data_IF_906647436192
#
_entry.id   IF_906647436192
#
_cell.length_a   1.000
_cell.length_b   1.000
_cell.length_c   1.000
_cell.angle_alpha   90.00
_cell.angle_beta   90.00
_cell.angle_gamma   90.00
#
_symmetry.space_group_name_H-M   'P 1'
#
loop_
_entity.id
_entity.type
_entity.pdbx_description
1 polymer ?
#
# COMPACT_ATOMS: atom_id res chain seq x y z
N UNK A 1 -70.62 -21.82 -12.28
CA UNK A 1 -70.31 -20.97 -11.42
C UNK A 1 -68.99 -20.70 -10.91
N UNK A 2 -67.85 -21.72 -11.01
CA UNK A 2 -66.57 -21.87 -10.51
C UNK A 2 -65.80 -21.23 -11.39
N UNK A 3 -65.62 -20.97 -12.49
CA UNK A 3 -65.29 -20.30 -13.60
C UNK A 3 -64.75 -18.30 -13.59
N UNK A 4 -65.82 -17.76 -12.91
CA UNK A 4 -66.05 -16.65 -12.98
C UNK A 4 -65.45 -16.04 -11.54
N UNK A 5 -64.97 -17.06 -10.68
CA UNK A 5 -64.52 -16.54 -9.32
C UNK A 5 -63.22 -16.65 -9.94
N UNK A 6 -62.62 -17.53 -10.16
CA UNK A 6 -61.12 -17.78 -10.87
C UNK A 6 -60.99 -17.00 -11.60
N UNK A 7 -61.74 -16.25 -12.68
CA UNK A 7 -61.05 -15.25 -13.44
C UNK A 7 -61.44 -13.75 -12.48
N UNK A 8 -61.88 -13.55 -11.61
CA UNK A 8 -62.22 -12.18 -10.46
C UNK A 8 -61.04 -12.37 -9.84
N UNK A 9 -60.56 -13.54 -9.36
CA UNK A 9 -59.45 -13.73 -8.27
C UNK A 9 -57.80 -13.49 -8.82
N UNK A 10 -57.87 -13.81 -10.32
CA UNK A 10 -56.80 -13.56 -11.49
C UNK A 10 -56.78 -12.21 -11.62
N UNK A 11 -57.62 -11.49 -11.99
CA UNK A 11 -57.62 -10.16 -12.49
C UNK A 11 -57.37 -9.15 -10.85
N UNK A 12 -57.68 -9.69 -9.89
CA UNK A 12 -57.26 -9.13 -8.19
C UNK A 12 -56.19 -9.15 -8.38
N UNK A 13 -55.33 -10.31 -8.33
CA UNK A 13 -53.89 -10.82 -8.50
C UNK A 13 -53.27 -9.43 -8.92
N UNK A 14 -53.55 -9.30 -10.68
CA UNK A 14 -52.76 -8.72 -11.87
C UNK A 14 -53.01 -7.08 -11.12
N UNK A 15 -53.68 -6.56 -11.10
CA UNK A 15 -53.99 -5.16 -10.73
C UNK A 15 -53.39 -5.10 -9.14
N UNK A 16 -52.80 -5.74 -7.85
CA UNK A 16 -52.07 -5.78 -7.01
C UNK A 16 -50.29 -5.87 -7.25
N UNK A 17 -50.19 -6.33 -8.56
CA UNK A 17 -48.67 -6.81 -9.12
C UNK A 17 -48.53 -4.96 -9.79
N UNK A 18 -49.19 -4.99 -10.44
CA UNK A 18 -49.58 -3.72 -11.10
C UNK A 18 -48.85 -2.33 -10.06
N UNK A 19 -50.10 -2.48 -9.09
CA UNK A 19 -49.75 -1.18 -8.32
C UNK A 19 -48.50 -1.35 -7.44
N UNK A 20 -47.39 -2.20 -7.46
CA UNK A 20 -46.84 -2.52 -6.87
C UNK A 20 -45.36 -1.95 -7.59
N UNK A 21 -45.17 -2.77 -8.66
CA UNK A 21 -44.65 -1.49 -9.38
C UNK A 21 -44.30 -0.41 -9.91
N UNK A 22 -45.55 -0.09 -9.73
CA UNK A 22 -45.74 1.74 -10.13
C UNK A 22 -45.42 2.48 -8.68
N UNK A 23 -44.91 1.96 -7.36
CA UNK A 23 -45.38 2.19 -6.09
C UNK A 23 -43.12 2.01 -6.17
N UNK A 24 -42.50 1.04 -6.57
CA UNK A 24 -41.21 1.16 -6.92
C UNK A 24 -40.51 2.00 -7.62
N UNK A 25 -40.99 2.48 -8.96
CA UNK A 25 -40.60 3.07 -10.28
C UNK A 25 -40.92 4.48 -9.25
N UNK A 26 -41.66 5.05 -8.87
CA UNK A 26 -41.96 6.22 -8.32
C UNK A 26 -41.10 6.97 -7.36
N UNK A 27 -40.53 5.62 -6.47
CA UNK A 27 -39.75 5.89 -5.03
C UNK A 27 -37.94 5.75 -5.78
N UNK A 28 -37.85 5.39 -7.10
CA UNK A 28 -36.51 5.48 -7.81
C UNK A 28 -36.37 6.52 -8.18
N UNK A 29 -37.05 7.13 -8.92
CA UNK A 29 -37.31 8.97 -9.54
C UNK A 29 -36.94 9.70 -8.65
N UNK A 30 -37.16 9.89 -7.01
CA UNK A 30 -37.23 10.66 -6.47
C UNK A 30 -36.18 11.18 -5.65
N UNK A 31 -35.04 10.32 -5.82
CA UNK A 31 -33.47 10.58 -4.87
C UNK A 31 -32.39 10.54 -5.82
N UNK A 32 -32.60 11.11 -6.76
CA UNK A 32 -31.56 11.55 -8.26
C UNK A 32 -32.40 12.84 -8.85
N UNK A 33 -31.63 14.14 -8.48
CA UNK A 33 -31.57 15.15 -9.06
C UNK A 33 -31.44 16.23 -7.50
N UNK A 34 -31.06 16.23 -7.05
CA UNK A 34 -30.49 17.69 -6.26
C UNK A 34 -29.30 18.16 -6.32
N UNK A 35 -28.25 18.98 -7.94
CA UNK A 35 -27.74 19.97 -7.65
C UNK A 35 -27.74 20.16 -9.07
N UNK A 36 -27.08 22.11 -9.64
CA UNK A 36 -26.93 22.02 -10.80
C UNK A 36 -28.04 23.19 -11.41
N UNK A 37 -27.78 24.40 -11.33
CA UNK A 37 -28.21 25.31 -12.28
C UNK A 37 -28.90 25.97 -13.22
N UNK A 38 -29.78 27.22 -12.71
CA UNK A 38 -29.97 27.90 -13.46
C UNK A 38 -29.52 27.83 -14.89
N UNK A 39 -30.31 27.48 -15.98
CA UNK A 39 -30.73 28.62 -17.06
C UNK A 39 -31.53 28.51 -18.60
N UNK A 40 -32.25 29.55 -18.60
CA UNK A 40 -33.25 29.60 -19.46
C UNK A 40 -33.45 28.83 -20.67
N UNK A 41 -34.60 28.66 -21.05
CA UNK A 41 -34.71 27.71 -22.39
C UNK A 41 -35.97 26.87 -22.53
N UNK A 42 -36.62 27.58 -23.34
CA UNK A 42 -38.23 26.97 -24.21
C UNK A 42 -38.65 25.74 -23.62
N UNK A 43 -39.19 24.77 -22.98
CA UNK A 43 -39.55 23.69 -23.16
C UNK A 43 -41.17 23.50 -24.03
N UNK A 44 -40.74 22.94 -25.64
CA UNK A 44 -41.97 22.81 -26.26
C UNK A 44 -42.83 21.56 -25.28
N UNK A 45 -43.72 21.75 -25.01
CA UNK A 45 -44.74 20.97 -24.60
C UNK A 45 -45.34 19.57 -25.52
N UNK A 46 -44.01 18.56 -25.37
CA UNK A 46 -43.94 17.32 -25.96
C UNK A 46 -45.35 16.59 -24.92
N UNK A 47 -46.86 16.64 -25.33
CA UNK A 47 -47.92 16.09 -24.90
C UNK A 47 -47.63 14.41 -24.81
N UNK A 48 -46.74 13.68 -23.75
CA UNK A 48 -46.63 12.21 -23.30
C UNK A 48 -48.47 11.89 -23.38
N UNK A 49 -48.92 11.75 -24.23
CA UNK A 49 -49.94 10.83 -24.04
C UNK A 49 -49.49 9.66 -22.97
N UNK A 50 -49.98 9.59 -21.81
CA UNK A 50 -50.10 8.67 -21.16
C UNK A 50 -51.64 7.92 -21.45
N UNK A 51 -51.35 6.85 -22.92
CA UNK A 51 -52.54 6.17 -22.43
C UNK A 51 -52.86 5.20 -21.33
N UNK A 52 -53.76 5.73 -20.53
CA UNK A 52 -54.18 5.31 -19.75
C UNK A 52 -54.41 3.46 -19.49
N UNK A 53 -53.54 2.85 -19.18
CA UNK A 53 -54.18 1.32 -19.18
C UNK A 53 -55.29 0.47 -18.79
N UNK A 54 -55.88 1.72 -17.80
CA UNK A 54 -57.06 1.62 -17.00
C UNK A 54 -58.54 1.17 -18.08
N UNK A 55 -58.24 2.09 -19.27
CA UNK A 55 -59.35 2.10 -20.50
C UNK A 55 -59.39 0.40 -21.53
N UNK A 56 -58.00 0.02 -22.03
CA UNK A 56 -57.74 -1.25 -22.29
C UNK A 56 -58.62 -2.35 -21.69
N UNK A 57 -57.99 -1.89 -20.23
CA UNK A 57 -58.28 -3.00 -19.42
C UNK A 57 -59.68 -3.60 -19.16
N UNK A 58 -60.77 -3.02 -19.17
CA UNK A 58 -61.80 -2.44 -18.58
C UNK A 58 -62.78 -3.04 -19.66
N UNK A 59 -62.40 -2.67 -21.47
CA UNK A 59 -63.01 -3.54 -22.47
C UNK A 59 -62.42 -4.67 -22.41
N UNK A 60 -61.34 -5.43 -22.19
CA UNK A 60 -60.76 -6.51 -22.22
C UNK A 60 -61.72 -7.42 -21.45
N UNK A 61 -62.18 -6.84 -20.46
CA UNK A 61 -62.91 -7.98 -19.36
C UNK A 61 -64.39 -8.03 -19.77
N UNK A 62 -64.69 -7.24 -20.52
CA UNK A 62 -66.39 -7.20 -21.09
C UNK A 62 -66.16 -7.97 -22.10
N UNK A 63 -65.27 -7.73 -23.14
CA UNK A 63 -65.23 -8.97 -24.36
C UNK A 63 -65.09 -10.37 -23.78
N UNK A 64 -64.00 -10.69 -22.83
CA UNK A 64 -63.80 -11.86 -22.19
C UNK A 64 -65.34 -12.18 -21.78
N UNK A 65 -65.97 -11.66 -20.81
CA UNK A 65 -67.84 -11.62 -20.82
C UNK A 65 -68.22 -12.51 -21.74
N UNK A 66 -68.33 -11.88 -22.83
CA UNK A 66 -69.02 -11.86 -23.86
C UNK A 66 -68.74 -13.22 -24.66
N UNK A 67 -67.51 -13.95 -24.12
CA UNK A 67 -67.04 -15.31 -25.00
C UNK A 67 -68.04 -16.65 -24.71
N UNK A 68 -68.59 -17.25 -25.70
CA UNK A 68 -68.87 -18.72 -25.37
C UNK A 68 -67.74 -19.38 -24.28
N UNK A 69 -68.67 -20.57 -23.69
CA UNK A 69 -68.15 -21.61 -22.83
C UNK A 69 -66.80 -21.99 -23.48
N UNK A 70 -66.67 -22.57 -24.81
CA UNK A 70 -65.68 -22.93 -25.38
C UNK A 70 -64.73 -22.13 -25.84
N UNK A 71 -64.82 -20.70 -26.25
CA UNK A 71 -63.75 -19.77 -26.10
C UNK A 71 -63.36 -19.02 -25.32
N UNK A 72 -63.91 -19.04 -24.25
CA UNK A 72 -63.89 -18.94 -22.82
C UNK A 72 -62.26 -19.84 -22.45
N UNK A 73 -62.96 -21.06 -22.93
CA UNK A 73 -61.37 -22.45 -22.31
C UNK A 73 -60.43 -22.19 -23.55
N UNK A 74 -60.45 -21.97 -24.49
CA UNK A 74 -59.44 -21.63 -26.18
C UNK A 74 -58.91 -20.09 -25.13
N UNK A 75 -59.28 -19.45 -24.72
CA UNK A 75 -58.44 -18.47 -24.23
C UNK A 75 -57.64 -18.16 -23.13
N UNK A 76 -58.05 -19.29 -22.06
CA UNK A 76 -57.40 -19.56 -21.33
C UNK A 76 -56.01 -20.79 -21.50
N UNK A 77 -56.31 -21.84 -22.69
CA UNK A 77 -55.33 -22.13 -22.65
C UNK A 77 -54.33 -21.44 -23.63
N UNK A 78 -54.75 -20.56 -24.48
CA UNK A 78 -53.80 -19.62 -25.14
C UNK A 78 -52.80 -18.57 -24.15
N UNK A 79 -53.56 -18.07 -23.04
CA UNK A 79 -52.73 -17.60 -21.67
C UNK A 79 -51.76 -18.16 -21.21
N UNK A 80 -51.90 -19.68 -20.87
CA UNK A 80 -50.93 -20.89 -20.22
C UNK A 80 -50.09 -20.81 -21.29
N UNK A 81 -50.38 -20.98 -22.73
CA UNK A 81 -48.85 -21.67 -23.14
C UNK A 81 -48.42 -20.40 -23.43
N UNK A 82 -48.95 -18.72 -23.64
CA UNK A 82 -48.09 -17.72 -23.62
C UNK A 82 -46.97 -17.79 -22.55
N UNK A 83 -47.87 -17.79 -21.19
CA UNK A 83 -47.01 -18.07 -20.03
C UNK A 83 -45.85 -18.93 -20.30
N UNK A 84 -46.11 -20.37 -20.40
CA UNK A 84 -45.02 -20.85 -20.63
C UNK A 84 -44.13 -20.98 -21.69
N UNK A 85 -44.34 -20.34 -22.85
CA UNK A 85 -43.51 -19.81 -23.69
C UNK A 85 -42.83 -18.59 -23.40
N UNK A 86 -43.49 -17.99 -22.65
CA UNK A 86 -42.49 -16.17 -22.16
C UNK A 86 -41.51 -16.79 -21.03
N UNK A 87 -41.90 -17.87 -20.32
CA UNK A 87 -41.01 -18.36 -19.12
C UNK A 87 -39.76 -19.39 -20.12
N UNK A 88 -39.84 -20.35 -21.33
CA UNK A 88 -38.79 -20.24 -22.23
C UNK A 88 -38.20 -19.46 -23.06
N UNK A 89 -38.42 -18.67 -23.42
CA UNK A 89 -38.03 -17.22 -24.11
C UNK A 89 -37.02 -16.56 -23.07
N UNK A 90 -37.36 -16.53 -21.86
CA UNK A 90 -36.97 -15.94 -20.88
C UNK A 90 -35.48 -16.93 -20.32
N UNK A 91 -35.89 -18.20 -19.96
CA UNK A 91 -34.63 -19.29 -19.91
C UNK A 91 -34.10 -19.72 -21.09
N UNK A 92 -34.58 -19.65 -21.94
CA UNK A 92 -33.70 -19.64 -23.20
C UNK A 92 -32.72 -18.49 -23.31
N UNK A 93 -33.06 -17.21 -23.33
CA UNK A 93 -32.10 -16.07 -23.18
C UNK A 93 -31.09 -15.66 -21.87
N UNK A 94 -31.27 -15.92 -20.91
CA UNK A 94 -30.73 -16.34 -19.79
C UNK A 94 -29.74 -17.93 -20.23
N UNK A 95 -29.95 -18.92 -20.52
CA UNK A 95 -29.13 -20.04 -21.01
C UNK A 95 -27.80 -19.50 -21.60
N UNK A 96 -28.98 -18.30 -22.85
CA UNK A 96 -27.88 -18.21 -23.80
C UNK A 96 -26.52 -17.16 -23.53
N UNK A 97 -27.52 -16.17 -22.77
CA UNK A 97 -26.22 -15.06 -21.54
C UNK A 97 -25.12 -15.87 -21.15
N UNK A 98 -25.65 -16.99 -20.41
CA UNK A 98 -24.92 -17.75 -19.27
C UNK A 98 -23.79 -18.24 -19.98
N UNK A 99 -24.62 -19.10 -21.15
CA UNK A 99 -23.22 -19.66 -21.69
C UNK A 99 -21.92 -19.07 -22.50
N UNK A 100 -22.57 -17.52 -23.08
CA UNK A 100 -22.06 -16.61 -23.70
C UNK A 100 -20.97 -16.14 -22.63
N UNK A 101 -21.11 -16.06 -21.22
CA UNK A 101 -20.83 -15.43 -20.10
C UNK A 101 -19.70 -16.75 -19.87
N UNK A 102 -19.96 -18.13 -19.49
CA UNK A 102 -19.15 -19.14 -19.34
C UNK A 102 -18.21 -18.95 -20.27
N UNK A 103 -18.24 -18.71 -21.47
CA UNK A 103 -17.38 -18.59 -22.48
C UNK A 103 -16.25 -17.83 -22.33
N UNK A 104 -16.95 -16.74 -22.35
CA UNK A 104 -15.72 -15.52 -21.94
C UNK A 104 -14.83 -16.19 -20.59
N UNK A 105 -15.50 -16.35 -19.58
CA UNK A 105 -14.57 -16.98 -18.59
C UNK A 105 -13.60 -18.03 -18.97
N UNK A 106 -14.43 -18.89 -19.71
CA UNK A 106 -12.71 -19.95 -20.02
C UNK A 106 -11.93 -19.37 -20.61
N UNK A 107 -12.33 -18.23 -21.91
CA UNK A 107 -11.24 -17.70 -22.39
C UNK A 107 -10.22 -16.70 -21.33
N UNK A 108 -10.76 -16.35 -20.53
CA UNK A 108 -10.32 -15.45 -19.23
C UNK A 108 -9.11 -16.70 -18.59
N UNK A 109 -9.81 -17.74 -18.29
CA UNK A 109 -9.43 -18.83 -17.69
C UNK A 109 -7.80 -19.26 -18.72
N UNK A 110 -8.20 -19.66 -20.05
CA UNK A 110 -7.01 -19.33 -20.72
C UNK A 110 -5.95 -18.76 -20.66
N UNK A 111 -6.13 -17.32 -20.70
CA UNK A 111 -5.31 -15.99 -20.61
C UNK A 111 -4.25 -16.10 -19.21
N UNK A 112 -5.39 -16.72 -18.09
CA UNK A 112 -4.67 -16.80 -16.92
C UNK A 112 -3.55 -17.78 -16.76
N UNK A 113 -3.89 -18.85 -17.69
CA UNK A 113 -2.92 -19.94 -17.44
C UNK A 113 -1.62 -19.34 -18.59
N UNK A 114 -2.05 -18.88 -19.94
CA UNK A 114 -0.78 -17.82 -20.54
C UNK A 114 0.04 -17.29 -19.59
N UNK A 115 -0.69 -16.54 -18.74
CA UNK A 115 0.43 -15.37 -18.05
C UNK A 115 1.14 -16.18 -16.64
N UNK A 116 0.51 -17.32 -16.32
CA UNK A 116 1.05 -18.00 -15.06
C UNK A 116 2.14 -18.79 -15.68
N UNK A 117 2.38 -19.55 -16.89
CA UNK A 117 3.05 -19.83 -18.13
C UNK A 117 4.48 -18.74 -18.42
N UNK A 118 4.22 -17.28 -18.90
CA UNK A 118 5.13 -16.54 -19.12
C UNK A 118 5.30 -16.05 -17.71
N UNK A 119 4.90 -16.05 -16.55
CA UNK A 119 5.51 -15.53 -15.56
C UNK A 119 6.80 -16.71 -14.97
N UNK A 120 6.29 -18.31 -14.96
CA UNK A 120 7.25 -19.22 -14.74
C UNK A 120 8.86 -19.29 -15.91
N UNK A 121 8.27 -18.70 -16.64
CA UNK A 121 9.51 -18.79 -17.64
C UNK A 121 10.21 -17.50 -17.44
N UNK A 122 9.87 -16.22 -17.17
CA UNK A 122 10.26 -14.84 -16.60
C UNK A 122 10.98 -15.15 -15.35
N UNK A 123 10.72 -16.15 -14.34
CA UNK A 123 10.94 -16.65 -13.23
C UNK A 123 12.38 -16.93 -13.04
N UNK A 124 13.34 -17.55 -14.33
CA UNK A 124 14.31 -18.18 -14.74
C UNK A 124 15.20 -16.69 -14.87
N UNK A 125 14.80 -15.57 -15.28
CA UNK A 125 15.84 -14.83 -15.26
C UNK A 125 15.48 -12.97 -14.89
N UNK A 126 14.06 -12.83 -14.50
CA UNK A 126 13.60 -11.59 -14.10
C UNK A 126 12.13 -11.66 -12.77
N UNK A 127 12.95 -11.85 -12.18
CA UNK A 127 11.57 -12.12 -11.10
C UNK A 127 10.84 -10.77 -10.91
N UNK A 128 11.08 -9.72 -11.16
CA UNK A 128 10.34 -8.41 -11.24
C UNK A 128 9.67 -8.82 -12.04
N UNK A 129 9.72 -9.27 -13.69
CA UNK A 129 9.09 -9.58 -14.70
C UNK A 129 7.40 -10.25 -14.49
N UNK A 130 8.09 -11.41 -13.39
CA UNK A 130 7.52 -12.49 -13.07
C UNK A 130 6.14 -12.34 -12.30
N UNK A 131 6.84 -11.75 -11.45
CA UNK A 131 5.50 -11.24 -9.64
C UNK A 131 4.91 -10.39 -11.10
N UNK A 132 4.50 -9.37 -11.82
CA UNK A 132 4.06 -8.52 -12.47
C UNK A 132 3.09 -9.71 -13.15
N UNK A 133 3.14 -10.62 -14.03
CA UNK A 133 2.48 -11.50 -14.90
C UNK A 133 1.97 -12.53 -13.79
N UNK A 134 2.13 -12.57 -12.36
CA UNK A 134 1.49 -13.30 -11.69
C UNK A 134 0.20 -12.56 -11.04
N UNK A 135 0.61 -10.85 -10.34
CA UNK A 135 -0.43 -9.98 -10.50
C UNK A 135 -1.71 -9.99 -11.23
N UNK A 136 -1.24 -9.93 -12.84
CA UNK A 136 -2.05 -9.90 -13.50
C UNK A 136 -2.82 -11.22 -13.83
N UNK A 137 -2.11 -12.29 -13.30
CA UNK A 137 -3.10 -13.23 -13.43
C UNK A 137 -4.04 -13.67 -12.21
N UNK A 138 -3.58 -13.39 -10.58
CA UNK A 138 -4.41 -13.16 -10.09
C UNK A 138 -5.87 -11.74 -10.02
N UNK A 139 -5.31 -10.97 -10.80
CA UNK A 139 -6.61 -10.03 -10.63
C UNK A 139 -7.52 -10.76 -11.87
N UNK A 140 -7.12 -10.71 -12.86
CA UNK A 140 -7.73 -11.35 -14.10
C UNK A 140 -8.87 -12.47 -13.17
N UNK A 141 -8.12 -13.59 -12.46
CA UNK A 141 -9.07 -14.27 -11.68
C UNK A 141 -9.96 -14.01 -10.77
N UNK A 142 -9.82 -12.86 -10.25
CA UNK A 142 -10.58 -11.87 -9.13
C UNK A 142 -12.09 -11.96 -9.64
N UNK A 143 -11.97 -11.65 -11.14
CA UNK A 143 -13.09 -10.89 -12.29
C UNK A 143 -13.45 -11.85 -12.59
N UNK A 144 -13.46 -13.16 -12.58
CA UNK A 144 -14.67 -14.50 -12.81
C UNK A 144 -15.17 -14.87 -11.55
N UNK A 145 -16.63 -15.00 -11.47
CA UNK A 145 -17.87 -14.96 -10.41
C UNK A 145 -16.84 -16.57 -9.86
N UNK A 146 -16.97 -16.80 -8.31
CA UNK A 146 -16.54 -18.03 -7.81
C UNK A 146 -18.17 -18.76 -8.24
N UNK A 147 -18.87 -18.28 -8.67
CA UNK A 147 -20.15 -19.02 -8.51
C UNK A 147 -20.73 -19.67 -10.06
N UNK A 148 -19.50 -19.47 -10.58
CA UNK A 148 -19.87 -19.57 -12.67
C UNK A 148 -19.28 -21.20 -12.31
N UNK A 149 -19.72 -22.03 -13.33
CA UNK A 149 -19.27 -23.36 -14.15
C UNK A 149 -17.94 -23.66 -14.11
N UNK A 150 -17.22 -22.27 -14.63
CA UNK A 150 -15.65 -22.11 -15.30
C UNK A 150 -14.58 -22.31 -13.65
N UNK A 151 -14.98 -21.57 -12.69
CA UNK A 151 -14.47 -21.02 -11.27
C UNK A 151 -14.92 -22.67 -10.70
N UNK A 152 -15.55 -22.99 -10.71
CA UNK A 152 -15.76 -24.00 -9.76
C UNK A 152 -15.02 -25.46 -10.64
N UNK A 153 -14.59 -25.23 -11.48
CA UNK A 153 -13.62 -25.86 -11.80
C UNK A 153 -12.59 -26.63 -11.67
N UNK A 154 -11.84 -25.28 -12.23
CA UNK A 154 -10.33 -24.86 -11.58
C UNK A 154 -9.68 -23.81 -11.16
N UNK A 155 -10.88 -22.64 -10.52
CA UNK A 155 -10.64 -21.54 -9.87
C UNK A 155 -9.92 -21.16 -8.86
N UNK A 156 -10.03 -22.59 -7.68
CA UNK A 156 -9.15 -22.34 -6.97
C UNK A 156 -7.90 -23.29 -6.72
N UNK A 157 -7.68 -24.15 -7.55
CA UNK A 157 -6.46 -24.52 -8.10
C UNK A 157 -5.78 -23.59 -8.75
N UNK A 158 -6.25 -22.61 -9.73
CA UNK A 158 -5.43 -21.65 -10.29
C UNK A 158 -5.12 -20.39 -9.17
N UNK A 159 -5.93 -20.23 -8.39
CA UNK A 159 -5.61 -19.42 -7.18
C UNK A 159 -4.75 -19.72 -6.64
N UNK A 160 -4.69 -21.41 -6.12
CA UNK A 160 -3.56 -21.76 -4.99
C UNK A 160 -2.26 -21.56 -6.26
N UNK A 161 -2.02 -21.98 -7.91
CA UNK A 161 -1.14 -21.71 -8.35
C UNK A 161 -0.52 -20.37 -8.19
N UNK A 162 -1.33 -19.41 -9.09
CA UNK A 162 -0.67 -18.70 -8.53
C UNK A 162 -0.34 -17.66 -7.22
N UNK A 163 -0.86 -18.06 -5.93
CA UNK A 163 -0.34 -18.31 -4.64
C UNK A 163 0.84 -18.09 -4.47
N UNK A 164 0.81 -19.51 -4.39
CA UNK A 164 2.75 -19.99 -4.37
C UNK A 164 3.88 -19.51 -5.56
N UNK A 165 3.40 -19.33 -6.74
CA UNK A 165 4.67 -18.52 -7.66
C UNK A 165 4.73 -17.32 -7.04
N UNK A 166 3.90 -16.39 -6.28
CA UNK A 166 3.91 -14.81 -6.08
C UNK A 166 4.79 -15.08 -4.87
N UNK A 167 4.62 -16.53 -4.14
CA UNK A 167 5.22 -16.47 -3.01
C UNK A 167 6.79 -16.52 -3.16
N UNK A 168 7.06 -17.70 -4.26
CA UNK A 168 8.68 -17.90 -4.78
C UNK A 168 9.30 -16.58 -5.58
N UNK A 169 8.42 -15.60 -6.15
CA UNK A 169 9.11 -14.77 -6.70
C UNK A 169 9.35 -13.39 -5.58
N UNK A 170 8.15 -13.22 -4.52
CA UNK A 170 8.55 -12.12 -3.66
C UNK A 170 9.55 -12.29 -2.30
N UNK A 171 10.75 -13.55 -3.07
CA UNK A 171 11.74 -13.71 -1.54
C UNK A 171 11.42 -13.25 -0.35
N UNK A 172 10.36 -13.82 0.12
CA UNK A 172 9.76 -13.70 1.56
C UNK A 172 10.46 -14.49 2.83
N UNK A 173 11.60 -13.95 3.26
CA UNK A 173 12.00 -14.68 4.66
C UNK A 173 11.02 -14.27 5.56
N UNK A 174 10.55 -15.52 6.34
CA UNK A 174 9.51 -15.53 7.09
C UNK A 174 10.30 -15.80 8.51
N UNK A 175 10.61 -14.87 9.78
CA UNK A 175 11.20 -15.21 10.87
C UNK A 175 10.27 -15.29 12.00
N UNK A 176 10.23 -16.76 11.75
CA UNK A 176 8.86 -16.84 13.49
C UNK A 176 9.17 -16.34 14.79
N UNK A 177 10.67 -16.24 15.14
CA UNK A 177 11.03 -16.03 16.21
C UNK A 177 12.20 -15.08 16.53
N UNK A 178 12.20 -13.59 15.92
CA UNK A 178 13.17 -12.78 15.56
C UNK A 178 13.54 -12.91 17.07
N UNK A 179 15.24 -12.59 17.36
CA UNK A 179 15.89 -12.61 18.53
C UNK A 179 15.79 -11.53 18.79
N UNK A 180 14.71 -11.37 20.27
CA UNK A 180 14.88 -9.56 21.27
C UNK A 180 16.39 -9.87 21.56
N UNK A 181 16.64 -9.05 20.81
CA UNK A 181 18.28 -8.81 21.73
C UNK A 181 18.53 -7.86 23.15
N UNK A 182 17.37 -6.93 22.95
CA UNK A 182 17.68 -6.02 24.25
C UNK A 182 16.21 -5.04 24.29
N UNK A 183 15.19 -4.86 25.43
CA UNK A 183 14.46 -4.26 25.66
C UNK A 183 14.38 -3.20 26.84
N UNK A 184 14.15 -1.99 26.07
CA UNK A 184 14.71 -0.64 26.94
C UNK A 184 13.53 -0.65 28.71
N UNK A 185 12.45 -1.39 28.17
CA UNK A 185 11.91 -1.50 29.69
C UNK A 185 12.55 -2.32 30.74
N UNK A 186 13.88 -2.96 30.57
CA UNK A 186 14.56 -3.41 31.44
C UNK A 186 14.90 -2.10 32.16
N UNK A 187 15.37 -0.92 32.20
CA UNK A 187 15.76 0.17 32.42
C UNK A 187 14.27 0.73 33.41
N UNK A 188 13.26 0.70 32.85
CA UNK A 188 12.13 1.63 33.63
C UNK A 188 11.04 0.85 32.42
N UNK A 189 9.69 0.58 33.24
CA UNK A 189 8.31 0.12 32.36
C UNK A 189 7.52 1.04 31.73
N UNK A 190 7.88 2.67 32.14
CA UNK A 190 7.21 3.42 31.24
C UNK A 190 7.91 4.02 30.04
N UNK A 191 9.43 3.92 30.06
CA UNK A 191 9.85 3.54 28.77
C UNK A 191 9.24 3.39 27.15
N UNK A 192 8.94 4.42 26.75
CA UNK A 192 8.70 4.56 25.22
C UNK A 192 10.00 4.85 24.16
N UNK A 193 9.71 4.42 23.02
CA UNK A 193 11.24 4.32 22.41
C UNK A 193 10.41 4.85 20.64
N UNK A 194 10.70 5.80 20.63
CA UNK A 194 9.81 6.54 19.06
C UNK A 194 11.34 6.49 17.82
N UNK A 195 12.64 6.54 18.06
CA UNK A 195 13.58 6.36 17.22
C UNK A 195 14.48 5.39 17.61
N UNK A 196 16.23 4.97 17.00
CA UNK A 196 16.99 4.36 17.03
C UNK A 196 18.25 5.05 16.14
N UNK A 197 19.54 5.40 16.99
CA UNK A 197 20.40 5.29 16.63
C UNK A 197 21.46 4.58 16.88
N UNK A 198 22.36 4.00 15.57
CA UNK A 198 23.65 3.18 15.77
C UNK A 198 24.63 4.00 15.82
N UNK A 199 25.53 4.05 16.83
CA UNK A 199 26.72 4.83 17.16
C UNK A 199 27.95 3.65 17.27
N UNK A 200 29.04 3.23 16.63
CA UNK A 200 29.56 1.87 16.68
C UNK A 200 28.53 0.46 17.64
N UNK A 201 29.65 -0.15 18.92
CA UNK A 201 28.54 -1.29 18.74
C UNK A 201 27.58 -0.85 20.25
N UNK A 202 26.52 0.48 19.85
CA UNK A 202 25.78 0.81 20.60
C UNK A 202 24.72 1.43 19.89
N UNK A 203 23.29 0.56 20.11
CA UNK A 203 22.20 1.61 19.71
C UNK A 203 21.47 2.41 20.90
N UNK A 204 21.38 3.78 20.50
CA UNK A 204 20.75 4.74 21.41
C UNK A 204 19.44 5.12 21.02
N UNK A 205 18.33 4.73 21.69
CA UNK A 205 17.24 4.92 21.41
C UNK A 205 16.60 6.28 22.20
N UNK A 206 15.88 6.87 21.85
CA UNK A 206 14.96 8.31 21.45
C UNK A 206 13.68 8.16 22.54
N UNK A 207 13.29 8.80 23.52
CA UNK A 207 12.39 8.38 24.31
C UNK A 207 10.71 9.02 23.67
N UNK A 208 9.64 9.00 23.51
CA UNK A 208 8.75 9.07 22.86
C UNK A 208 8.14 10.63 23.72
N UNK A 209 7.66 10.48 24.57
CA UNK A 209 7.44 11.62 25.89
C UNK A 209 8.39 12.49 26.45
N UNK A 210 9.65 12.36 26.94
CA UNK A 210 10.40 12.94 27.01
C UNK A 210 12.07 13.54 26.40
N UNK A 211 12.59 13.96 27.13
CA UNK A 211 14.15 14.48 26.04
C UNK A 211 15.31 13.45 26.96
N UNK A 212 14.47 12.30 26.97
CA UNK A 212 15.66 11.18 27.24
C UNK A 212 16.06 10.21 26.47
N UNK A 213 17.65 9.91 26.77
CA UNK A 213 17.99 8.98 25.65
C UNK A 213 18.84 8.22 26.56
N UNK A 214 18.50 6.44 25.98
CA UNK A 214 18.99 5.01 26.33
C UNK A 214 20.28 4.79 25.81
N UNK A 215 21.06 4.03 26.15
CA UNK A 215 21.84 2.98 25.41
C UNK A 215 21.57 1.58 25.62
N UNK A 216 21.70 0.75 24.32
CA UNK A 216 21.48 -0.55 24.54
C UNK A 216 22.95 -0.76 23.69
N UNK A 217 23.88 -1.37 24.82
CA UNK A 217 25.34 -2.50 24.28
C UNK A 217 25.10 -3.42 23.13
N UNK A 218 25.56 -3.82 22.33
CA UNK A 218 25.06 -4.56 21.59
C UNK A 218 26.18 -6.13 21.88
N UNK A 219 27.09 -5.80 22.51
CA UNK A 219 28.19 -6.93 22.66
C UNK A 219 27.61 -7.65 23.64
N UNK A 220 27.32 -6.73 25.27
CA UNK A 220 27.24 -7.01 26.57
C UNK A 220 25.86 -7.17 26.38
N UNK A 221 24.77 -6.93 25.82
CA UNK A 221 23.05 -7.06 26.28
C UNK A 221 22.93 -5.90 26.77
N UNK A 222 23.62 -4.75 27.57
CA UNK A 222 23.10 -4.57 29.02
C UNK A 222 22.37 -2.86 28.50
N UNK A 223 21.84 -2.07 29.31
CA UNK A 223 20.99 -1.01 28.60
C UNK A 223 21.35 -0.25 29.75
N UNK A 224 21.55 1.15 29.44
CA UNK A 224 21.66 2.18 30.62
C UNK A 224 21.12 3.57 30.03
N UNK A 225 20.93 4.66 30.85
CA UNK A 225 20.50 5.76 30.44
C UNK A 225 21.70 6.74 29.95
N UNK A 226 21.68 7.30 28.91
CA UNK A 226 22.86 8.22 28.79
C UNK A 226 22.25 9.66 29.16
N UNK A 227 20.97 10.07 28.56
CA UNK A 227 20.44 11.05 28.48
C UNK A 227 19.16 11.73 29.74
N UNK A 228 19.10 11.69 30.58
CA UNK A 228 17.89 11.87 31.64
C UNK A 228 17.60 13.55 31.57
N UNK A 229 16.39 13.40 31.23
CA UNK A 229 15.86 14.96 30.87
C UNK A 229 14.45 14.48 31.14
N UNK A 230 13.88 13.76 31.95
CA UNK A 230 12.49 13.31 32.29
C UNK A 230 11.87 14.22 32.92
N UNK A 231 12.36 15.29 32.93
CA UNK A 231 11.14 17.03 33.27
C UNK A 231 11.13 17.80 31.84
N UNK A 232 11.57 17.41 30.93
CA UNK A 232 11.40 17.87 29.40
C UNK A 232 10.14 17.22 29.10
N UNK A 233 9.32 18.14 28.57
CA UNK A 233 8.26 17.31 27.99
C UNK A 233 8.53 17.67 26.23
N UNK A 234 9.66 17.80 25.90
CA UNK A 234 10.04 17.68 24.36
C UNK A 234 10.32 16.84 23.88
N UNK A 235 9.46 16.03 23.47
CA UNK A 235 9.86 14.41 22.93
C UNK A 235 10.75 14.63 21.61
N UNK A 236 10.99 13.52 21.20
CA UNK A 236 11.95 13.23 19.66
C UNK A 236 11.03 13.64 18.80
N UNK A 237 10.98 14.20 17.66
CA UNK A 237 10.70 13.69 16.15
C UNK A 237 10.97 13.04 15.35
N UNK A 238 12.92 13.41 15.81
CA UNK A 238 13.42 12.45 14.88
C UNK A 238 14.87 12.52 15.11
N UNK A 239 16.00 11.33 14.55
CA UNK A 239 17.30 11.44 14.81
C UNK A 239 17.81 10.87 14.17
N UNK A 240 19.65 11.09 14.17
CA UNK A 240 20.25 10.63 12.97
C UNK A 240 21.48 10.50 13.66
N UNK A 241 22.12 9.22 13.13
CA UNK A 241 23.95 9.04 12.95
C UNK A 241 24.16 10.11 12.38
N UNK A 242 25.49 11.36 13.61
CA UNK A 242 26.55 12.09 12.98
C UNK A 242 27.71 11.45 13.25
N UNK A 243 28.33 11.68 12.16
CA UNK A 243 29.95 11.61 11.84
C UNK A 243 31.04 12.75 12.81
N UNK A 244 31.78 12.49 13.51
CA UNK A 244 32.29 11.13 14.05
C UNK A 244 31.07 11.09 15.53
N UNK A 245 30.72 9.63 15.38
CA UNK A 245 30.11 8.78 16.31
C UNK A 245 29.20 9.66 17.48
N UNK A 246 28.29 11.09 16.97
CA UNK A 246 27.30 11.86 17.51
C UNK A 246 26.00 11.45 16.92
N UNK A 247 24.99 12.16 17.85
CA UNK A 247 23.71 12.09 17.09
C UNK A 247 23.14 13.37 16.42
N UNK A 248 22.38 13.28 15.73
CA UNK A 248 21.73 14.69 15.39
C UNK A 248 19.99 14.43 15.50
N UNK A 249 19.11 15.14 16.29
CA UNK A 249 17.79 15.19 16.47
C UNK A 249 17.47 16.79 16.21
N UNK A 250 16.01 16.03 16.09
CA UNK A 250 14.75 16.96 16.07
C UNK A 250 13.99 16.91 16.85
N UNK A 251 13.45 17.81 17.63
CA UNK A 251 12.50 17.97 18.58
C UNK A 251 10.92 18.15 18.03
N UNK A 252 10.19 17.84 19.28
CA UNK A 252 8.96 18.00 19.04
C UNK A 252 8.51 19.63 18.49
N UNK A 253 9.31 20.45 19.12
CA UNK A 253 8.87 21.83 19.13
C UNK A 253 9.90 22.43 17.70
N UNK A 254 10.29 21.26 17.01
CA UNK A 254 10.77 21.69 15.70
C UNK A 254 12.22 22.64 16.33
N UNK A 255 12.92 22.61 17.60
CA UNK A 255 14.12 22.55 17.97
C UNK A 255 15.12 21.47 17.32
N UNK A 256 16.58 22.13 17.66
CA UNK A 256 17.46 20.58 17.29
C UNK A 256 18.47 20.46 18.44
N UNK A 257 18.97 19.35 18.11
CA UNK A 257 20.20 19.03 19.06
C UNK A 257 21.45 17.97 18.90
N UNK A 258 22.54 17.72 19.31
CA UNK A 258 23.20 17.27 19.35
C UNK A 258 23.70 16.40 20.85
N UNK A 259 23.74 14.89 20.63
CA UNK A 259 23.87 13.98 20.96
C UNK A 259 24.85 13.58 21.00
N UNK A 260 25.68 13.90 21.90
CA UNK A 260 27.29 13.50 22.51
C UNK A 260 26.92 12.41 23.41
N UNK A 261 27.61 11.04 23.07
CA UNK A 261 27.92 9.60 23.52
C UNK A 261 28.90 9.26 24.73
N UNK A 262 29.98 10.46 24.72
CA UNK A 262 31.03 10.46 25.23
C UNK A 262 31.30 11.45 26.37
N UNK A 263 30.01 12.76 26.16
CA UNK A 263 30.11 13.59 27.60
C UNK A 263 28.66 13.12 27.99
N UNK A 264 27.65 11.97 27.48
CA UNK A 264 26.31 12.13 28.40
C UNK A 264 25.45 13.04 28.10
N UNK A 265 25.49 13.96 26.82
CA UNK A 265 24.86 14.95 26.46
C UNK A 265 23.94 15.50 25.69
N UNK A 266 23.22 16.71 25.90
CA UNK A 266 22.09 16.62 24.78
C UNK A 266 22.70 18.31 24.52
N UNK A 267 23.04 18.63 23.58
CA UNK A 267 23.67 20.25 23.34
C UNK A 267 22.16 20.57 22.33
N UNK A 268 21.69 21.65 22.73
CA UNK A 268 21.52 22.78 21.78
C UNK A 268 22.18 23.05 21.08
N UNK A 269 21.30 22.94 19.49
CA UNK A 269 21.79 22.86 17.88
C UNK A 269 21.35 23.99 17.23
N UNK A 270 21.60 25.08 17.01
CA UNK A 270 20.75 26.39 16.51
C UNK A 270 21.52 26.27 14.55
N UNK A 271 20.17 26.29 14.15
CA UNK A 271 20.67 26.30 12.47
C UNK A 271 20.11 27.52 12.03
N UNK A 272 19.66 28.56 12.52
CA UNK A 272 19.12 30.02 11.67
C UNK A 272 17.95 29.98 10.82
N UNK A 273 17.33 29.25 11.13
CA UNK A 273 15.91 29.59 10.83
C UNK A 273 14.94 31.07 11.30
N UNK A 274 14.69 31.44 9.76
CA UNK A 274 13.71 32.92 10.05
C UNK A 274 12.53 32.81 10.42
N UNK A 275 12.33 31.45 9.87
CA UNK A 275 10.94 31.20 9.85
C UNK A 275 10.27 30.14 10.93
N UNK A 276 9.34 30.20 11.65
CA UNK A 276 9.26 28.80 12.56
C UNK A 276 7.78 28.29 11.86
N UNK A 277 7.27 28.75 10.53
CA UNK A 277 6.27 27.88 9.79
C UNK A 277 6.97 26.60 9.20
N UNK A 278 7.60 25.54 9.88
CA UNK A 278 8.05 24.30 8.77
C UNK A 278 7.97 23.05 10.04
N UNK A 279 7.61 22.13 9.10
CA UNK A 279 7.21 20.66 10.00
C UNK A 279 8.46 19.92 9.14
N UNK A 280 9.58 19.97 9.83
CA UNK A 280 10.76 19.14 9.97
C UNK A 280 10.18 17.65 10.45
N UNK A 281 10.36 16.77 9.53
CA UNK A 281 10.30 15.24 10.29
C UNK A 281 11.53 14.78 9.91
N UNK A 282 12.49 15.04 9.59
CA UNK A 282 13.87 14.05 9.70
C UNK A 282 14.59 15.15 9.94
N UNK A 283 16.29 14.36 10.14
CA UNK A 283 17.33 15.24 10.21
C UNK A 283 18.52 14.13 9.69
N UNK A 284 19.29 14.43 8.62
CA UNK A 284 20.67 14.01 8.42
C UNK A 284 22.03 14.30 8.16
N UNK A 285 23.05 13.78 8.55
CA UNK A 285 24.24 14.04 8.40
C UNK A 285 25.10 13.17 7.33
N UNK A 286 25.42 13.89 6.04
CA UNK A 286 26.46 13.36 5.47
C UNK A 286 27.48 14.44 4.62
N UNK A 287 28.90 13.42 5.08
CA UNK A 287 29.93 14.36 5.27
C UNK A 287 30.10 15.50 5.99
N UNK A 288 30.75 16.73 5.71
CA UNK A 288 30.72 17.79 6.37
C UNK A 288 29.11 18.67 6.75
N UNK A 289 28.00 18.51 6.53
CA UNK A 289 26.76 18.55 5.74
C UNK A 289 26.02 18.09 6.63
N UNK A 290 25.03 18.49 6.97
CA UNK A 290 23.48 18.66 7.92
C UNK A 290 22.33 18.87 7.06
N UNK A 291 21.48 18.00 6.86
CA UNK A 291 20.52 17.99 6.16
C UNK A 291 19.04 17.86 7.48
N UNK A 292 17.99 18.73 6.67
CA UNK A 292 16.87 18.77 7.31
C UNK A 292 15.66 18.55 5.92
N UNK A 293 14.66 17.43 6.78
CA UNK A 293 13.18 17.87 5.65
C UNK A 293 12.29 18.95 6.13
N UNK A 294 11.87 19.54 5.57
CA UNK A 294 10.60 20.36 5.97
C UNK A 294 9.79 19.43 5.01
N UNK A 295 8.67 18.52 5.34
CA UNK A 295 7.55 18.22 4.74
C UNK A 295 6.81 19.38 4.26
N UNK A 296 6.15 19.98 5.22
CA UNK A 296 5.01 21.23 5.19
C UNK A 296 5.40 21.52 3.77
N UNK A 297 6.63 22.53 3.85
CA UNK A 297 7.15 23.62 3.04
C UNK A 297 7.75 22.35 1.57
N UNK A 298 7.59 21.44 1.31
CA UNK A 298 8.37 20.72 0.19
C UNK A 298 10.03 21.00 -0.07
N UNK A 299 10.72 21.18 1.41
CA UNK A 299 11.72 21.63 1.22
C UNK A 299 12.80 20.71 1.81
N UNK A 300 13.97 20.70 1.20
CA UNK A 300 15.50 20.01 2.03
C UNK A 300 16.67 21.37 2.48
N UNK A 301 16.65 21.34 3.38
CA UNK A 301 17.75 22.19 3.62
C UNK A 301 19.15 21.90 3.97
N UNK A 302 20.46 22.31 3.35
CA UNK A 302 21.39 22.22 3.54
C UNK A 302 22.00 23.12 4.61
N UNK A 303 23.21 22.32 5.46
CA UNK A 303 23.84 23.21 6.15
C UNK A 303 24.98 23.18 6.27
N UNK A 304 25.85 23.89 5.90
CA UNK A 304 27.41 23.83 6.02
C UNK A 304 28.24 23.91 7.55
N UNK A 305 29.03 22.35 8.02
CA UNK A 305 30.17 22.47 8.84
C UNK A 305 30.66 23.88 9.40
N UNK A 306 30.62 24.76 10.47
CA UNK A 306 31.26 25.58 10.66
C UNK A 306 32.20 25.60 12.24
N UNK A 307 33.37 24.87 11.89
CA UNK A 307 33.70 24.63 13.43
C UNK A 307 32.73 23.34 13.87
N UNK A 308 32.30 24.06 15.26
CA UNK A 308 31.44 22.68 15.79
C UNK A 308 29.68 23.52 15.90
N UNK A 309 29.62 24.30 14.85
CA UNK A 309 27.94 24.69 14.58
C UNK A 309 27.91 24.44 13.13
N UNK A 310 26.73 25.15 12.56
CA UNK A 310 26.20 24.42 10.95
C UNK A 310 25.65 26.45 10.68
N UNK A 311 26.59 26.25 9.30
CA UNK A 311 25.44 27.92 8.95
C UNK A 311 24.36 27.42 8.87
N UNK A 312 24.38 29.34 8.21
CA UNK A 312 22.51 29.52 7.28
C UNK A 312 21.99 28.10 6.48
N UNK A 313 20.35 27.93 6.67
CA UNK A 313 20.09 27.31 5.65
C UNK A 313 20.07 27.53 4.26
N UNK A 314 20.70 26.77 3.63
CA UNK A 314 20.44 26.33 1.75
C UNK A 314 19.75 25.50 1.32
N UNK A 315 18.43 26.09 0.54
CA UNK A 315 17.55 25.42 -0.01
C UNK A 315 18.78 24.16 -1.11
N UNK A 316 18.26 23.14 -0.53
CA UNK A 316 19.21 21.92 -1.56
C UNK A 316 18.12 21.69 -2.61
N UNK A 317 17.13 21.81 -3.15
CA UNK A 317 16.39 21.41 -4.02
C UNK A 317 16.86 22.25 -5.47
N UNK A 318 16.67 22.12 -6.60
CA UNK A 318 17.23 22.91 -7.64
C UNK A 318 16.01 23.31 -8.21
N UNK A 319 15.22 21.97 -8.50
CA UNK A 319 13.69 22.16 -9.27
C UNK A 319 12.78 22.00 -8.21
N UNK A 320 10.90 21.77 -8.59
CA UNK A 320 10.20 21.77 -7.92
C UNK A 320 9.91 20.18 -7.57
N UNK A 321 9.94 19.74 -6.13
CA UNK A 321 9.52 17.94 -5.73
C UNK A 321 8.49 18.42 -5.17
N UNK A 322 7.38 17.48 -5.01
CA UNK A 322 6.10 17.20 -3.81
C UNK A 322 6.82 16.36 -2.75
N UNK A 323 7.32 17.14 -1.57
CA UNK A 323 7.23 16.22 -0.42
C UNK A 323 6.73 16.56 0.93
N UNK A 324 5.14 17.14 0.51
CA UNK A 324 4.21 17.48 1.59
C UNK A 324 3.90 16.18 2.55
N UNK A 325 4.15 14.47 2.06
CA UNK A 325 3.69 13.46 2.73
C UNK A 325 4.97 12.92 3.04
N UNK A 326 6.14 13.40 3.47
CA UNK A 326 7.60 13.12 3.21
C UNK A 326 7.55 12.74 4.61
N UNK A 327 7.97 11.40 4.97
CA UNK A 327 8.12 10.70 6.23
C UNK A 327 9.43 10.54 6.68
N UNK A 328 10.29 10.46 6.29
CA UNK A 328 11.96 10.22 6.37
C UNK A 328 12.49 10.27 5.29
N UNK A 329 13.94 10.16 5.46
CA UNK A 329 15.09 10.64 4.48
C UNK A 329 16.27 9.54 4.97
N UNK A 330 16.92 9.14 3.52
CA UNK A 330 18.34 8.98 3.70
C UNK A 330 19.09 9.38 2.80
N UNK A 331 20.39 9.25 3.14
CA UNK A 331 21.27 9.96 1.84
C UNK A 331 22.96 9.33 2.02
N UNK A 332 23.23 8.59 0.71
CA UNK A 332 24.67 7.85 0.51
C UNK A 332 25.57 8.67 -0.49
N UNK A 333 25.25 10.19 -0.64
CA UNK A 333 25.58 10.97 -1.98
C UNK A 333 24.14 11.19 -2.59
N UNK A 334 23.01 10.55 -3.18
CA UNK A 334 21.79 10.66 -3.44
C UNK A 334 20.74 11.20 -2.15
N UNK A 335 19.88 11.72 -2.04
CA UNK A 335 18.97 11.72 -1.07
C UNK A 335 17.68 11.29 -1.71
N UNK A 336 17.59 9.95 -0.79
CA UNK A 336 16.11 9.59 -1.05
C UNK A 336 14.68 9.58 0.31
N UNK A 337 14.02 10.28 -0.15
CA UNK A 337 12.93 10.62 0.50
C UNK A 337 11.14 9.44 0.33
N UNK A 338 11.57 8.98 1.78
CA UNK A 338 10.19 8.47 1.86
C UNK A 338 8.67 8.83 1.89
N UNK A 339 8.24 8.34 1.28
CA UNK A 339 6.36 9.32 1.95
C UNK A 339 5.87 8.07 2.80
N UNK A 340 5.04 8.08 3.58
CA UNK A 340 3.92 7.68 3.82
C UNK A 340 3.20 6.79 3.50
N UNK A 341 3.26 6.39 2.14
CA UNK A 341 2.74 5.53 1.47
C UNK A 341 3.64 3.89 1.12
N UNK A 342 4.74 4.67 1.46
CA UNK A 342 5.79 3.54 1.24
C UNK A 342 6.56 4.04 -0.50
N UNK A 343 6.31 5.04 -0.82
CA UNK A 343 7.05 5.41 -2.44
C UNK A 343 7.89 5.95 -2.06
N UNK A 344 9.33 5.80 -2.86
CA UNK A 344 10.33 6.77 -2.33
C UNK A 344 10.90 7.88 -3.61
N UNK A 345 10.79 9.16 -3.62
CA UNK A 345 11.14 9.99 -4.63
C UNK A 345 13.39 9.69 -4.36
N UNK A 346 13.82 9.74 -5.14
CA UNK A 346 15.28 9.81 -5.24
C UNK A 346 15.60 11.04 -5.79
N UNK A 347 16.76 11.76 -5.23
CA UNK A 347 16.50 12.97 -5.68
C UNK A 347 18.53 13.20 -5.96
N UNK A 348 18.91 13.39 -7.14
CA UNK A 348 20.18 13.58 -7.20
C UNK A 348 20.95 15.14 -7.74
N UNK A 349 22.20 15.59 -6.86
CA UNK A 349 22.34 17.22 -6.69
C UNK A 349 21.41 18.32 -6.88
N UNK A 350 20.06 17.85 -6.08
CA UNK A 350 18.93 19.16 -6.15
C UNK A 350 17.89 18.61 -6.58
N UNK A 351 18.12 17.66 -8.16
CA UNK A 351 16.75 17.33 -9.12
C UNK A 351 16.36 16.30 -8.64
N UNK A 352 15.04 15.95 -8.81
CA UNK A 352 14.41 14.45 -9.16
C UNK A 352 14.71 13.48 -10.46
N UNK A 353 15.70 12.55 -9.76
CA UNK A 353 15.87 11.23 -10.61
C UNK A 353 14.70 10.81 -10.90
N UNK A 354 14.25 11.56 -12.44
CA UNK A 354 12.74 10.44 -12.85
C UNK A 354 12.88 9.05 -13.39
N UNK A 355 14.38 8.96 -13.31
CA UNK A 355 14.61 7.27 -13.60
C UNK A 355 14.38 6.21 -12.78
N UNK A 356 14.63 6.59 -11.76
CA UNK A 356 14.42 6.23 -10.71
C UNK A 356 13.08 5.86 -10.22
N UNK A 357 12.47 4.97 -10.09
CA UNK A 357 11.50 3.50 -9.45
C UNK A 357 11.71 2.65 -8.59
N UNK A 358 10.92 2.19 -7.82
CA UNK A 358 10.93 0.87 -7.06
C UNK A 358 10.19 -0.37 -7.74
N UNK A 359 10.85 -1.04 -7.91
CA UNK A 359 10.20 -2.56 -8.63
C UNK A 359 8.78 -2.52 -7.81
N UNK A 360 7.68 -2.86 -8.51
CA UNK A 360 6.21 -3.48 -7.49
C UNK A 360 6.56 -4.65 -7.03
N UNK A 361 5.96 -4.82 -5.80
CA UNK A 361 6.09 -5.87 -5.11
C UNK A 361 4.53 -6.28 -4.69
N UNK A 362 4.29 -7.75 -4.30
CA UNK A 362 2.88 -7.90 -4.08
C UNK A 362 2.72 -8.18 -2.15
N UNK A 363 2.24 -8.02 -1.38
CA UNK A 363 1.69 -6.81 -1.46
C UNK A 363 2.38 -5.27 -1.71
N UNK A 364 1.72 -4.68 -1.85
CA UNK A 364 2.47 -3.19 -2.17
C UNK A 364 2.66 -2.59 -0.47
N UNK A 365 3.96 -2.00 -0.71
CA UNK A 365 3.99 -1.10 0.70
C UNK A 365 2.84 0.03 0.94
N UNK A 366 2.75 -0.04 2.41
CA UNK A 366 0.99 0.77 1.93
C UNK A 366 1.48 1.95 3.27
N UNK A 367 2.60 1.76 4.43
CA UNK A 367 2.97 2.19 5.51
C UNK A 367 4.66 2.69 5.48
N UNK A 368 4.99 3.28 4.38
CA UNK A 368 6.47 3.82 4.77
C UNK A 368 6.66 4.40 6.11
N UNK A 369 7.30 3.99 7.09
CA UNK A 369 8.05 4.19 7.92
C UNK A 369 9.25 4.72 8.35
N UNK A 370 10.40 3.78 8.36
CA UNK A 370 11.52 4.49 8.13
C UNK A 370 12.19 3.89 6.81
N UNK A 371 13.10 4.51 6.26
CA UNK A 371 14.16 3.95 5.43
C UNK A 371 15.76 4.43 5.78
N UNK A 372 16.36 3.30 5.20
CA UNK A 372 17.86 3.49 5.53
C UNK A 372 18.55 3.24 4.68
N UNK A 373 19.65 3.97 4.52
CA UNK A 373 20.83 4.07 3.69
C UNK A 373 21.88 4.90 3.53
N UNK A 374 22.86 4.36 3.48
CA UNK A 374 24.68 5.85 3.98
C UNK A 374 25.32 5.13 2.70
N UNK A 375 26.82 6.03 3.01
CA UNK A 375 27.80 6.05 2.03
C UNK A 375 28.65 4.21 2.07
N UNK A 376 27.80 3.47 3.65
CA UNK A 376 28.72 2.28 3.18
C UNK A 376 27.63 1.21 3.03
N UNK A 377 26.60 1.55 2.89
CA UNK A 377 25.65 0.62 2.66
C UNK A 377 25.35 0.21 0.93
N UNK A 378 25.12 -1.09 0.10
CA UNK A 378 24.87 -1.30 -0.81
C UNK A 378 23.25 -1.03 -1.31
N UNK A 379 22.82 -1.51 -0.24
CA UNK A 379 21.24 -1.42 -0.34
C UNK A 379 20.48 -0.19 0.12
N UNK A 380 19.17 0.25 -0.30
CA UNK A 380 18.22 0.64 0.82
C UNK A 380 17.10 -0.41 1.46
N UNK A 381 16.82 0.15 2.34
CA UNK A 381 15.89 -0.66 3.04
C UNK A 381 14.58 0.36 3.68
N UNK A 382 13.37 -0.40 3.77
CA UNK A 382 12.01 0.39 4.07
C UNK A 382 11.63 -0.29 4.99
N UNK A 383 11.46 0.19 6.10
CA UNK A 383 10.18 -0.45 6.88
C UNK A 383 8.69 -0.33 6.65
N UNK A 384 8.04 -1.20 7.31
CA UNK A 384 6.47 -1.17 6.41
C UNK A 384 5.91 -1.91 7.79
N UNK A 385 5.30 -0.86 8.46
CA UNK A 385 4.28 -1.85 9.84
C UNK A 385 3.13 -2.81 9.63
N UNK A 386 2.53 -1.56 8.38
CA UNK A 386 1.33 -2.34 7.83
C UNK A 386 1.81 -3.94 7.37
N UNK A 387 2.54 -4.30 6.28
CA UNK A 387 3.33 -5.18 5.92
C UNK A 387 3.95 -6.05 6.84
N UNK A 388 4.09 -5.22 8.10
CA UNK A 388 5.31 -5.96 9.10
C UNK A 388 6.27 -6.87 8.87
N UNK A 389 7.05 -6.14 8.09
CA UNK A 389 7.84 -6.81 6.91
C UNK A 389 9.40 -4.99 6.86
N UNK A 390 10.48 -5.88 7.13
CA UNK A 390 11.59 -5.00 6.07
C UNK A 390 11.78 -5.35 4.88
N UNK A 391 11.61 -4.26 3.93
CA UNK A 391 11.41 -4.62 2.63
C UNK A 391 13.31 -3.93 1.46
N UNK A 392 13.69 -4.71 1.66
CA UNK A 392 14.71 -4.88 0.39
C UNK A 392 15.09 -4.33 -0.74
N UNK A 393 15.91 -3.19 -1.40
CA UNK A 393 15.97 -2.57 -2.67
C UNK A 393 17.05 -2.47 -2.69
N UNK A 394 18.04 -2.78 -4.25
CA UNK A 394 18.83 -2.30 -5.00
C UNK A 394 19.42 -0.83 -4.74
N UNK A 395 20.11 0.05 -4.98
CA UNK A 395 19.95 1.70 -4.88
C UNK A 395 19.77 1.96 -6.28
N UNK A 396 19.42 0.95 -7.23
CA UNK A 396 18.65 0.68 -8.73
C UNK A 396 16.88 1.01 -8.64
N UNK A 397 16.47 0.56 -7.43
CA UNK A 397 14.85 0.50 -7.45
C UNK A 397 14.97 -1.02 -7.18
N UNK A 398 15.32 -1.83 -7.72
CA UNK A 398 15.33 -3.47 -7.88
C UNK A 398 15.07 -4.08 -6.65
N UNK A 399 13.95 -4.76 -6.52
CA UNK A 399 13.47 -5.48 -5.43
C UNK A 399 14.23 -6.88 -5.46
N UNK A 400 14.84 -6.87 -3.96
CA UNK A 400 15.44 -8.08 -3.57
C UNK A 400 14.89 -9.09 -2.77
N UNK A 401 14.27 -8.44 -1.30
CA UNK A 401 14.11 -9.39 -0.14
C UNK A 401 13.05 -8.90 0.68
N UNK A 402 12.15 -9.73 1.23
CA UNK A 402 11.79 -9.17 2.05
C UNK A 402 11.66 -9.73 3.60
N UNK A 403 11.97 -9.19 4.64
CA UNK A 403 11.68 -10.07 5.90
C UNK A 403 10.83 -10.02 6.70
N UNK A 404 9.80 -10.71 7.45
CA UNK A 404 8.77 -10.78 7.73
C UNK A 404 8.63 -11.66 8.90
N UNK A 405 8.06 -10.51 9.85
CA UNK A 405 7.80 -11.90 11.28
C UNK A 405 6.18 -11.58 11.73
N UNK A 406 5.71 -12.86 12.20
CA UNK A 406 3.90 -12.95 12.84
C UNK A 406 4.57 -11.45 14.14
N UNK A 407 6.12 -11.88 14.63
CA UNK A 407 6.07 -10.69 16.26
C UNK A 407 6.16 -9.26 16.18
N UNK A 408 6.38 -9.20 14.20
CA UNK A 408 6.32 -7.54 14.59
C UNK A 408 5.00 -6.82 14.35
N UNK A 409 4.58 -6.40 15.66
CA UNK A 409 3.84 -5.77 15.23
C UNK A 409 3.56 -4.29 16.33
N UNK A 410 4.47 -3.61 16.14
CA UNK A 410 4.89 -2.36 16.60
C UNK A 410 6.08 -2.10 16.13
N UNK A 411 6.12 -2.14 14.66
CA UNK A 411 7.87 -1.72 14.02
C UNK A 411 7.64 -0.05 13.84
N UNK A 412 8.36 0.79 14.43
CA UNK A 412 8.83 2.16 14.56
C UNK A 412 9.77 2.73 13.72
N UNK A 413 11.18 1.73 13.67
CA UNK A 413 12.39 2.52 13.16
C UNK A 413 13.06 1.13 12.96
N UNK A 414 14.46 1.62 12.08
CA UNK A 414 15.44 0.52 12.00
C UNK A 414 16.64 1.69 12.12
N UNK A 415 17.69 0.64 12.21
CA UNK A 415 19.10 0.64 11.74
C UNK A 415 19.84 -0.37 11.09
N UNK A 416 20.66 -0.41 10.08
CA UNK A 416 21.22 -1.34 9.62
C UNK A 416 22.56 -1.45 9.33
N UNK A 417 23.54 -2.96 9.65
CA UNK A 417 25.04 -2.86 9.83
C UNK A 417 25.20 -3.85 8.62
N UNK A 418 25.26 -3.60 7.56
CA UNK A 418 25.23 -5.06 6.43
C UNK A 418 27.22 -5.43 6.80
N UNK A 419 27.86 -4.46 7.21
CA UNK A 419 29.51 -5.09 7.20
C UNK A 419 29.10 -6.14 8.38
N UNK A 420 28.07 -6.28 9.41
CA UNK A 420 27.81 -7.33 10.16
C UNK A 420 26.87 -8.15 9.25
N UNK A 421 26.30 -7.94 8.29
CA UNK A 421 24.88 -8.54 7.73
C UNK A 421 23.56 -8.48 8.99
N UNK A 422 23.22 -7.55 9.44
CA UNK A 422 22.30 -7.15 10.99
C UNK A 422 21.29 -6.06 10.05
N UNK A 423 20.33 -6.22 10.78
CA UNK A 423 19.40 -5.04 10.83
C UNK A 423 18.65 -5.09 11.79
N UNK A 424 18.98 -3.72 12.69
CA UNK A 424 18.20 -3.79 14.08
C UNK A 424 16.54 -3.49 14.22
N UNK A 425 15.84 -3.84 14.29
CA UNK A 425 14.38 -3.07 14.39
C UNK A 425 14.01 -2.92 15.30
N UNK A 426 13.54 -1.74 15.90
CA UNK A 426 12.57 -1.09 16.81
C UNK A 426 11.37 -1.59 16.70
N UNK A 427 10.70 -2.64 17.55
CA UNK A 427 9.31 -3.11 17.63
C UNK A 427 8.98 -2.58 19.39
N UNK A 428 8.04 -2.14 19.06
CA UNK A 428 7.50 -1.00 20.48
C UNK A 428 8.61 -0.56 21.30
N UNK A 429 9.01 -1.23 22.40
CA UNK A 429 10.67 -1.29 22.94
C UNK A 429 11.16 -2.04 23.27
N UNK A 430 11.50 -3.50 22.35
CA UNK A 430 12.56 -4.14 22.34
C UNK A 430 13.17 -4.22 20.99
N UNK A 431 14.28 -3.78 20.83
CA UNK A 431 15.18 -4.48 19.38
C UNK A 431 15.44 -5.60 19.24
N UNK A 432 14.46 -6.29 17.95
CA UNK A 432 14.75 -7.29 17.22
C UNK A 432 16.25 -7.25 16.46
N UNK A 433 16.98 -8.49 16.52
CA UNK A 433 17.78 -9.00 15.45
C UNK A 433 17.28 -9.15 14.17
N UNK A 434 18.06 -8.86 12.92
CA UNK A 434 17.41 -9.43 11.84
C UNK A 434 18.99 -9.88 10.99
N UNK A 435 19.03 -11.49 10.89
CA UNK A 435 20.35 -11.43 10.07
C UNK A 435 19.97 -11.37 8.56
N UNK A 436 20.72 -10.80 8.11
CA UNK A 436 20.46 -10.44 6.07
C UNK A 436 21.36 -11.37 5.81
N UNK A 437 20.44 -12.48 5.15
CA UNK A 437 20.47 -13.45 4.14
C UNK A 437 20.42 -13.12 2.65
N UNK A 438 21.51 -11.89 2.23
CA UNK A 438 21.12 -11.40 1.18
C UNK A 438 22.78 -11.91 0.56
N UNK A 439 22.62 -12.24 -0.45
CA UNK A 439 23.91 -13.32 -1.57
C UNK A 439 24.73 -11.70 -1.86
N UNK A 440 25.94 -11.57 -1.65
CA UNK A 440 26.33 -10.10 -2.43
C UNK A 440 26.95 -10.59 -3.32
N UNK A 441 25.73 -10.14 -4.52
CA UNK A 441 26.40 -10.07 -5.99
C UNK A 441 27.62 -9.21 -5.73
N UNK A 442 28.98 -9.71 -5.34
CA UNK A 442 30.23 -9.30 -6.07
C UNK A 442 30.07 -9.97 -6.98
N UNK A 443 30.32 -9.06 -8.27
CA UNK A 443 30.50 -9.24 -9.44
C UNK A 443 31.91 -9.54 -9.81
N UNK A 444 32.33 -10.80 -9.56
CA UNK A 444 33.75 -11.50 -9.53
C UNK A 444 34.38 -11.12 -10.78
N UNK A 445 34.94 -9.86 -10.78
CA UNK A 445 35.81 -9.41 -11.86
C UNK A 445 37.15 -9.87 -11.58
N UNK A 446 36.87 -11.55 -11.68
CA UNK A 446 38.69 -12.05 -11.54
C UNK A 446 39.87 -11.33 -12.36
N UNK A 447 39.94 -10.42 -12.52
CA UNK A 447 41.42 -9.93 -13.61
C UNK A 447 42.46 -11.20 -13.84
N UNK A 448 42.47 -12.36 -14.28
CA UNK A 448 43.52 -13.02 -14.44
C UNK A 448 44.36 -12.32 -15.47
N UNK A 449 45.21 -11.75 -15.36
CA UNK A 449 46.33 -11.20 -15.55
C UNK A 449 47.02 -12.15 -16.05
N UNK A 450 47.39 -12.24 -17.89
CA UNK A 450 48.27 -13.77 -17.78
C UNK A 450 49.78 -13.26 -17.43
N UNK A 451 50.91 -13.91 -16.45
CA UNK A 451 51.82 -13.66 -16.29
C UNK A 451 52.73 -14.11 -17.50
N UNK A 452 53.23 -13.42 -18.38
CA UNK A 452 54.44 -13.93 -19.39
C UNK A 452 55.62 -14.27 -18.67
N UNK A 453 55.92 -15.36 -18.46
CA UNK A 453 57.25 -16.04 -18.88
C UNK A 453 57.84 -16.05 -19.72
N UNK A 454 58.76 -14.78 -19.86
CA UNK A 454 59.96 -14.80 -20.73
C UNK A 454 61.24 -15.90 -20.75
N UNK A 455 61.21 -16.74 -21.64
CA UNK A 455 62.42 -17.79 -22.12
C UNK A 455 63.31 -16.47 -22.24
N UNK A 456 65.04 -16.93 -21.44
CA UNK A 456 66.20 -16.65 -21.71
C UNK A 456 66.78 -18.57 -21.48
#
# INVERSE_FOLDING_TARGET
MWIGSFIWNIARSLGKLLRRGSKQAVTAGKNRIASRESRNGRVSRASTRSLSASGFITKLIRWIQSLSVLQKAFFVVAIVVLLLFSQSVVNRGEKQNNKAAEQNYAEQMANIDVKINEGKAAALYDKGTARTLYIEARDLLAQIPENSDTFKERGEEMRSVIAAELAGVNNVVTIDNPSSLIDFTAINSDIKISSIILLGASVYGFDENNGSVYRANLENKSTTVTVSNSNSSNPFAASAKASPGTGAVVFADQTFGILNPISESLSPLSLGYESTDTNFVDVNIFGVRLYTLDAKNSKIFRHRKSGEDFGAPEDWLTSKADLTDARAMAIDGDIYVLKTNGSVIKLSAGDVDSSFSLTTIDPAISSGQAIYTDENTQRLYILDPAGKRVVVYEKTGAFVAQYTSPSFTDLKDMVVDEASNKVYVLNGTALFEIDLTLTSNSGQAASTTPTLSGQA
#
